data_IF_269825306838
#
_entry.id   IF_269825306838
#
_cell.length_a   1.000
_cell.length_b   1.000
_cell.length_c   1.000
_cell.angle_alpha   90.00
_cell.angle_beta   90.00
_cell.angle_gamma   90.00
#
_symmetry.space_group_name_H-M   'P 1'
#
loop_
_entity.id
_entity.type
_entity.pdbx_description
1 polymer ?
#
# COMPACT_ATOMS: atom_id res chain seq x y z
N UNK A 1 17.29 -0.73 -29.71
CA UNK A 1 18.43 -0.83 -28.65
C UNK A 1 17.93 0.13 -27.24
N UNK A 2 17.61 1.15 -28.19
CA UNK A 2 17.33 2.62 -27.11
C UNK A 2 15.67 2.55 -26.32
N UNK A 3 14.92 1.52 -26.92
CA UNK A 3 13.95 1.66 -26.48
C UNK A 3 13.80 0.81 -25.30
N UNK A 4 14.62 -0.98 -25.28
CA UNK A 4 14.34 -1.37 -24.32
C UNK A 4 15.46 -1.00 -23.36
N UNK A 5 16.23 0.06 -23.33
CA UNK A 5 16.96 0.47 -22.42
C UNK A 5 15.95 1.71 -21.55
N UNK A 6 15.22 2.24 -22.01
CA UNK A 6 14.27 3.38 -21.67
C UNK A 6 13.14 2.17 -20.64
N UNK A 7 12.91 0.92 -21.25
CA UNK A 7 12.03 0.27 -20.35
C UNK A 7 12.68 -0.14 -19.38
N UNK A 8 13.82 -0.78 -19.44
CA UNK A 8 14.80 -1.04 -17.62
C UNK A 8 14.80 -0.13 -16.92
N UNK A 9 14.89 1.73 -17.74
CA UNK A 9 14.86 2.33 -16.13
C UNK A 9 13.70 2.74 -15.64
N UNK A 10 12.70 2.38 -16.08
CA UNK A 10 11.44 2.72 -16.29
C UNK A 10 10.68 1.65 -15.48
N UNK A 11 10.91 0.40 -15.39
CA UNK A 11 10.70 -0.18 -14.47
C UNK A 11 11.42 -0.61 -13.05
N UNK A 12 12.69 -0.39 -13.34
CA UNK A 12 13.29 -0.43 -11.90
C UNK A 12 13.43 1.04 -11.50
N UNK A 13 13.14 2.04 -11.99
CA UNK A 13 12.61 3.35 -10.97
C UNK A 13 11.49 3.15 -10.37
N UNK A 14 10.55 2.51 -11.14
CA UNK A 14 9.57 1.77 -10.23
C UNK A 14 9.62 1.01 -8.80
N UNK A 15 10.11 0.09 -9.43
CA UNK A 15 10.71 -0.73 -8.46
C UNK A 15 11.26 -0.29 -7.42
N UNK A 16 11.79 0.83 -7.57
CA UNK A 16 13.07 1.51 -6.61
C UNK A 16 12.23 2.21 -5.85
N UNK A 17 10.63 2.82 -6.26
CA UNK A 17 10.07 3.42 -5.55
C UNK A 17 9.18 2.78 -4.23
N UNK A 18 8.69 1.70 -5.50
CA UNK A 18 7.74 0.67 -4.50
C UNK A 18 8.47 0.25 -3.02
N UNK A 19 9.98 -0.45 -3.22
CA UNK A 19 10.73 -1.11 -1.94
C UNK A 19 10.57 0.27 -1.25
N UNK A 20 10.94 1.59 -1.67
CA UNK A 20 10.91 2.70 -0.67
C UNK A 20 9.60 2.65 0.22
N UNK A 21 8.75 2.59 -0.57
CA UNK A 21 7.60 3.04 0.14
C UNK A 21 7.04 1.64 1.16
N UNK A 22 7.83 0.61 1.01
CA UNK A 22 7.24 -0.83 1.29
C UNK A 22 8.07 -0.36 3.08
N UNK A 23 9.17 -0.27 2.66
CA UNK A 23 10.24 0.02 3.75
C UNK A 23 9.90 0.88 4.81
N UNK A 24 8.92 1.93 4.25
CA UNK A 24 8.89 3.04 5.01
C UNK A 24 7.31 2.34 5.48
N UNK A 25 6.56 1.87 5.10
CA UNK A 25 5.49 1.17 5.82
C UNK A 25 5.42 -0.27 6.58
N UNK A 26 6.34 -0.41 6.55
CA UNK A 26 6.97 -2.13 7.17
C UNK A 26 7.65 -0.64 8.42
N UNK A 27 8.28 -0.22 8.92
CA UNK A 27 8.61 0.86 9.82
C UNK A 27 7.45 1.45 10.06
N UNK A 28 6.66 1.83 9.23
CA UNK A 28 5.08 2.44 9.77
C UNK A 28 4.69 1.39 10.83
N UNK A 29 4.23 0.67 10.44
CA UNK A 29 3.53 -0.62 11.07
C UNK A 29 4.30 -1.00 12.63
N UNK A 30 5.72 -1.41 12.45
CA UNK A 30 6.76 -1.79 13.87
C UNK A 30 7.02 -0.57 14.24
N UNK A 31 7.22 0.68 14.58
CA UNK A 31 7.38 1.52 15.22
C UNK A 31 6.09 2.45 15.70
N UNK A 32 4.87 1.91 15.42
CA UNK A 32 3.67 2.07 16.21
C UNK A 32 3.25 0.89 17.26
N UNK A 33 3.27 1.93 18.69
CA UNK A 33 3.05 0.99 19.94
C UNK A 33 1.93 0.44 19.85
N UNK A 34 1.81 -0.92 20.53
CA UNK A 34 0.52 -1.78 20.70
C UNK A 34 -1.15 -0.96 21.08
N UNK A 35 -0.73 -0.04 22.11
CA UNK A 35 -1.53 0.81 22.49
C UNK A 35 -1.94 1.61 21.59
N UNK A 36 -1.13 2.16 20.62
CA UNK A 36 -1.89 2.86 19.27
C UNK A 36 -2.10 1.95 18.68
N UNK A 37 -1.80 1.20 18.05
CA UNK A 37 -1.98 0.58 16.94
C UNK A 37 -3.75 0.24 16.60
N UNK A 38 -4.70 -0.19 18.00
CA UNK A 38 -5.65 0.13 17.49
C UNK A 38 -6.94 1.64 17.43
N UNK A 39 -5.81 2.54 18.04
CA UNK A 39 -6.77 4.09 18.58
C UNK A 39 -6.49 4.25 17.56
N UNK A 40 -7.75 5.32 17.56
CA UNK A 40 -8.78 6.06 16.78
C UNK A 40 -8.70 7.05 17.07
N UNK A 41 -8.33 8.46 16.21
CA UNK A 41 -8.30 9.97 16.54
C UNK A 41 -9.54 10.73 15.62
N UNK A 42 -10.43 11.35 15.44
CA UNK A 42 -11.82 11.46 15.08
C UNK A 42 -11.73 10.77 13.58
N UNK A 43 -12.38 9.61 13.72
CA UNK A 43 -13.10 8.90 12.48
C UNK A 43 -11.53 8.08 11.92
N UNK A 44 -10.38 8.83 12.09
CA UNK A 44 -8.74 8.04 11.67
C UNK A 44 -8.41 6.96 12.59
N UNK A 45 -7.88 5.66 12.44
CA UNK A 45 -7.19 4.52 12.65
C UNK A 45 -5.53 3.91 11.63
N UNK A 46 -5.13 3.93 13.17
CA UNK A 46 -3.73 3.58 12.40
C UNK A 46 -3.81 2.03 11.71
N UNK A 47 -4.47 1.02 12.45
CA UNK A 47 -4.33 -0.23 11.83
C UNK A 47 -5.08 -0.28 10.54
N UNK A 48 -6.04 0.55 10.40
CA UNK A 48 -6.78 0.25 9.36
C UNK A 48 -6.52 1.47 8.18
N UNK A 49 -5.87 2.28 8.71
CA UNK A 49 -4.80 3.04 7.11
C UNK A 49 -3.58 2.31 6.87
N UNK A 50 -3.08 1.66 7.73
CA UNK A 50 -2.33 0.57 7.36
C UNK A 50 -2.35 -0.28 6.11
N UNK A 51 -3.71 -0.99 7.10
CA UNK A 51 -4.45 -2.04 5.76
C UNK A 51 -4.96 -1.50 4.40
N UNK A 52 -5.33 -0.29 4.88
CA UNK A 52 -6.17 0.70 3.13
C UNK A 52 -4.81 0.50 2.24
N UNK A 53 -3.87 0.80 2.76
CA UNK A 53 -2.28 1.22 1.81
C UNK A 53 -1.81 0.22 1.37
N UNK A 54 -1.95 -1.06 2.10
CA UNK A 54 -2.11 -2.38 1.33
C UNK A 54 -3.10 -2.97 0.69
N UNK A 55 -3.99 -2.75 0.95
CA UNK A 55 -5.24 -3.36 -0.03
C UNK A 55 -4.96 -2.42 -1.36
N UNK A 56 -5.36 -1.64 -1.21
CA UNK A 56 -5.05 -0.97 -2.38
C UNK A 56 -4.05 -1.29 -3.47
N UNK A 57 -2.83 -1.58 -3.25
CA UNK A 57 -1.94 -2.11 -3.94
C UNK A 57 -2.41 -3.49 -4.49
N UNK A 58 -3.30 -4.40 -4.10
CA UNK A 58 -3.83 -5.31 -4.32
C UNK A 58 -4.74 -5.21 -5.27
N UNK A 59 -5.78 -3.96 -5.17
CA UNK A 59 -6.60 -3.23 -5.83
C UNK A 59 -6.08 -2.99 -7.21
N UNK A 60 -5.35 -2.40 -7.10
CA UNK A 60 -4.46 -1.24 -8.56
C UNK A 60 -3.48 -2.36 -9.18
N UNK A 61 -2.84 -3.56 -8.64
CA UNK A 61 -2.24 -4.46 -9.60
C UNK A 61 -3.24 -5.61 -10.37
N UNK A 62 -4.32 -5.33 -10.03
CA UNK A 62 -5.84 -5.81 -10.91
C UNK A 62 -5.50 -5.50 -12.31
N UNK A 63 -5.81 -6.21 -13.46
CA UNK A 63 -6.04 -5.44 -14.60
C UNK A 63 -7.55 -5.19 -14.75
N UNK A 64 -8.40 -4.70 -13.38
CA UNK A 64 -9.74 -4.39 -13.68
C UNK A 64 -10.18 -4.00 -12.67
N UNK A 65 -10.96 -3.27 -12.28
CA UNK A 65 -11.43 -3.04 -10.62
C UNK A 65 -12.20 -4.19 -10.19
N UNK A 66 -13.03 -4.84 -11.70
CA UNK A 66 -14.02 -5.88 -10.71
C UNK A 66 -13.56 -7.03 -10.19
N UNK A 67 -14.09 -7.63 -8.60
CA UNK A 67 -14.18 -8.97 -8.37
C UNK A 67 -13.05 -8.54 -7.21
N UNK A 68 -12.83 -7.46 -6.91
CA UNK A 68 -12.04 -6.96 -5.74
C UNK A 68 -13.00 -7.07 -4.66
N UNK A 69 -12.21 -8.14 -3.72
CA UNK A 69 -12.95 -8.29 -2.31
C UNK A 69 -12.60 -7.48 -0.87
N UNK A 70 -13.47 -6.25 -1.09
CA UNK A 70 -12.64 -4.86 0.07
C UNK A 70 -13.32 -5.47 1.30
N UNK A 71 -12.58 -4.97 2.17
CA UNK A 71 -12.48 -5.28 3.70
C UNK A 71 -12.42 -6.85 4.11
N UNK A 72 -11.86 -7.63 3.30
CA UNK A 72 -11.68 -8.94 3.12
C UNK A 72 -10.87 -9.32 5.12
N UNK A 73 -9.85 -8.49 5.26
CA UNK A 73 -9.26 -8.57 6.69
C UNK A 73 -10.21 -7.50 7.28
N UNK A 74 -11.00 -6.69 7.38
CA UNK A 74 -12.28 -6.19 8.84
C UNK A 74 -13.01 -7.14 8.89
N UNK A 75 -13.33 -7.34 10.24
CA UNK A 75 -14.34 -7.60 11.02
C UNK A 75 -15.34 -6.46 10.95
N UNK A 76 -16.95 -6.76 11.23
CA UNK A 76 -17.60 -5.92 11.30
C UNK A 76 -18.19 -4.47 12.46
N UNK A 77 -17.89 -4.02 11.28
CA UNK A 77 -17.69 -2.75 12.09
C UNK A 77 -18.76 -1.82 12.99
N UNK A 78 -20.21 -2.59 12.77
CA UNK A 78 -21.55 -2.27 12.99
C UNK A 78 -21.87 -2.97 13.91
N UNK A 79 -21.06 -4.38 14.54
CA UNK A 79 -21.16 -4.99 15.70
C UNK A 79 -20.86 -4.46 16.88
N UNK A 80 -21.63 -4.12 18.21
CA UNK A 80 -21.70 -3.53 19.14
C UNK A 80 -20.35 -4.29 19.79
N UNK A 81 -20.47 -5.33 20.10
CA UNK A 81 -20.52 -6.69 20.33
C UNK A 81 -18.66 -7.08 20.61
N UNK A 82 -18.42 -6.48 19.07
CA UNK A 82 -16.51 -6.70 18.89
C UNK A 82 -15.79 -5.45 19.07
N UNK A 83 -14.66 -5.95 19.64
CA UNK A 83 -14.03 -4.99 20.55
C UNK A 83 -12.66 -4.22 18.96
N UNK A 84 -12.31 -3.60 19.22
CA UNK A 84 -11.13 -3.03 17.71
C UNK A 84 -10.09 -3.96 17.52
N UNK A 85 -9.73 -4.67 18.50
CA UNK A 85 -8.29 -5.88 17.62
C UNK A 85 -9.72 -7.15 17.10
N UNK A 86 -11.18 -7.20 17.39
CA UNK A 86 -11.63 -8.12 16.44
C UNK A 86 -12.39 -7.59 15.10
N UNK A 87 -12.23 -5.99 15.44
CA UNK A 87 -12.42 -5.59 13.62
C UNK A 87 -10.95 -5.43 12.67
N UNK A 88 -10.35 -4.83 13.34
CA UNK A 88 -8.83 -4.50 12.55
C UNK A 88 -7.74 -5.57 13.19
N UNK A 89 -6.67 -5.66 11.80
CA UNK A 89 -6.15 -6.23 11.48
C UNK A 89 -4.80 -6.36 12.49
N UNK A 90 -3.82 -7.34 12.67
CA UNK A 90 -3.22 -7.17 13.50
C UNK A 90 -1.45 -6.85 12.76
N UNK A 91 -0.54 -6.21 13.43
CA UNK A 91 0.63 -5.96 12.54
C UNK A 91 1.03 -7.40 11.86
N UNK A 92 0.82 -8.72 12.50
CA UNK A 92 1.55 -9.02 12.00
C UNK A 92 1.37 -9.98 10.41
N UNK A 93 -0.61 -9.75 10.67
CA UNK A 93 -0.93 -10.25 9.67
C UNK A 93 -0.62 -9.15 8.36
N UNK A 94 -0.72 -7.84 8.57
CA UNK A 94 -0.23 -6.83 7.78
C UNK A 94 0.81 -6.99 7.11
N UNK A 95 1.56 -7.21 8.00
CA UNK A 95 3.20 -7.26 7.52
C UNK A 95 3.38 -8.91 6.51
N UNK A 96 2.72 -9.73 6.88
CA UNK A 96 2.88 -11.02 5.85
C UNK A 96 2.34 -10.82 4.54
N UNK A 97 0.38 -9.68 4.55
CA UNK A 97 -0.23 -9.23 3.36
C UNK A 97 0.76 -8.41 2.67
N UNK A 98 1.42 -7.71 3.24
CA UNK A 98 2.51 -6.65 2.51
C UNK A 98 3.42 -7.79 1.58
N UNK A 99 4.09 -8.56 2.19
CA UNK A 99 5.15 -9.19 2.29
C UNK A 99 5.02 -9.75 0.91
N UNK A 100 3.57 -10.53 0.34
CA UNK A 100 2.89 -11.22 -0.60
C UNK A 100 2.74 -10.20 -1.73
N UNK A 101 2.55 -8.96 -1.91
CA UNK A 101 1.93 -8.16 -2.52
C UNK A 101 3.20 -7.32 -3.01
N UNK A 102 4.63 -7.08 -2.22
CA UNK A 102 5.98 -6.82 -2.64
C UNK A 102 5.98 -8.38 -3.67
N UNK A 103 6.13 -9.55 -3.56
CA UNK A 103 6.59 -10.23 -3.93
C UNK A 103 5.82 -10.60 -5.19
N UNK A 104 4.68 -10.30 -5.64
CA UNK A 104 4.16 -9.77 -7.04
C UNK A 104 3.98 -8.72 -7.80
N UNK A 105 4.24 -7.59 -6.90
CA UNK A 105 4.60 -6.45 -7.65
C UNK A 105 5.92 -6.58 -8.00
N UNK A 106 7.16 -7.00 -7.24
CA UNK A 106 8.58 -7.16 -7.67
C UNK A 106 7.98 -8.24 -8.94
N UNK A 107 7.39 -8.82 -9.18
CA UNK A 107 7.53 -10.01 -10.24
C UNK A 107 7.08 -9.45 -11.42
N UNK A 108 6.01 -8.77 -11.51
CA UNK A 108 5.03 -8.11 -12.19
C UNK A 108 5.88 -7.23 -12.71
N UNK A 109 6.81 -5.99 -12.20
CA UNK A 109 7.74 -4.97 -12.79
C UNK A 109 8.73 -5.42 -13.46
N UNK A 110 9.18 -6.87 -13.21
CA UNK A 110 10.18 -7.76 -13.89
C UNK A 110 10.31 -8.43 -15.28
N UNK A 111 8.95 -9.00 -15.05
CA UNK A 111 8.26 -8.97 -16.58
C UNK A 111 7.21 -8.17 -17.14
N UNK A 112 6.76 -7.21 -16.60
CA UNK A 112 6.13 -6.45 -17.60
C UNK A 112 7.10 -5.49 -18.78
N UNK A 113 6.62 -5.66 -19.95
CA UNK A 113 7.52 -4.42 -21.00
C UNK A 113 6.82 -3.08 -20.94
N UNK A 114 7.70 -2.18 -21.70
CA UNK A 114 7.09 -0.87 -21.28
C UNK A 114 6.47 -0.40 -22.39
N UNK A 115 5.80 -1.54 -23.35
CA UNK A 115 4.39 -1.11 -24.29
C UNK A 115 3.48 -1.19 -23.26
N UNK A 116 3.68 -2.54 -22.66
CA UNK A 116 2.59 -2.98 -21.55
C UNK A 116 1.97 -1.77 -20.96
N UNK A 117 3.19 -1.33 -20.11
CA UNK A 117 2.87 -0.11 -19.27
C UNK A 117 2.61 0.81 -19.60
N UNK A 118 2.27 1.26 -20.86
CA UNK A 118 1.46 2.21 -22.30
C UNK A 118 0.41 2.18 -22.40
N UNK A 119 -0.10 1.08 -21.87
CA UNK A 119 -1.79 0.31 -22.46
C UNK A 119 -2.54 0.86 -21.55
N UNK A 120 -3.91 1.13 -22.09
CA UNK A 120 -5.00 0.88 -20.72
C UNK A 120 -5.19 -0.29 -20.78
N UNK A 121 -6.00 -0.59 -19.27
CA UNK A 121 -6.25 -1.99 -18.45
C UNK A 121 -7.74 -1.46 -18.41
N UNK A 122 -8.47 -2.57 -17.99
CA UNK A 122 -9.96 -1.99 -17.13
C UNK A 122 -10.23 -0.81 -16.18
N UNK A 123 -9.25 -0.13 -15.87
CA UNK A 123 -9.52 1.25 -14.82
C UNK A 123 -9.26 2.25 -15.75
N UNK A 124 -10.63 2.65 -15.96
CA UNK A 124 -11.75 3.39 -17.24
C UNK A 124 -11.11 4.81 -17.22
N UNK A 125 -10.19 5.31 -15.48
CA UNK A 125 -9.94 6.77 -15.45
C UNK A 125 -8.57 7.06 -15.06
N UNK A 126 -7.80 5.82 -15.71
CA UNK A 126 -6.20 6.24 -16.29
C UNK A 126 -5.88 5.97 -17.52
N UNK A 127 -5.15 7.33 -17.91
CA UNK A 127 -4.45 7.17 -19.75
C UNK A 127 -3.35 6.00 -19.71
N UNK A 128 -3.19 4.86 -18.73
CA UNK A 128 -2.37 3.79 -18.65
C UNK A 128 -1.69 3.16 -17.80
N UNK A 129 -1.94 2.09 -17.88
CA UNK A 129 -0.80 0.96 -16.67
C UNK A 129 -0.09 2.24 -16.11
N UNK A 130 0.95 2.26 -16.67
CA UNK A 130 1.77 3.66 -15.95
C UNK A 130 1.19 4.68 -15.16
N UNK A 131 0.41 5.85 -15.75
CA UNK A 131 -0.49 6.07 -14.39
C UNK A 131 -0.76 5.56 -13.24
N UNK A 132 -1.65 4.47 -13.81
CA UNK A 132 -1.88 3.99 -12.53
C UNK A 132 -0.99 3.26 -11.21
N UNK A 133 -0.05 3.02 -11.50
CA UNK A 133 1.24 2.41 -10.57
C UNK A 133 1.98 4.22 -10.06
N UNK A 134 1.75 5.24 -10.73
CA UNK A 134 2.36 6.10 -10.46
C UNK A 134 1.40 7.11 -8.91
N UNK A 135 -0.17 6.75 -9.57
CA UNK A 135 -0.93 6.97 -8.65
C UNK A 135 -1.41 6.52 -7.52
N UNK A 136 -1.29 5.04 -7.85
CA UNK A 136 -0.36 4.43 -6.46
C UNK A 136 0.35 4.69 -5.61
N UNK A 137 1.48 4.68 -6.25
CA UNK A 137 3.02 5.34 -5.48
C UNK A 137 2.55 6.91 -4.43
N UNK A 138 1.38 7.75 -5.27
CA UNK A 138 1.17 9.13 -4.24
C UNK A 138 0.22 8.50 -3.26
N UNK A 139 -0.55 7.90 -3.49
CA UNK A 139 -1.71 7.28 -2.74
C UNK A 139 -1.15 6.32 -1.47
N UNK A 140 0.23 5.66 -1.19
CA UNK A 140 0.82 5.19 -0.28
C UNK A 140 1.85 6.74 0.25
N UNK A 141 2.18 7.20 -0.57
CA UNK A 141 2.53 8.41 -0.21
C UNK A 141 2.46 9.33 0.86
N UNK A 142 0.79 9.99 0.51
CA UNK A 142 0.04 10.55 1.34
C UNK A 142 -0.63 10.08 2.27
N UNK A 143 -0.92 8.80 2.98
CA UNK A 143 -0.68 7.91 4.02
C UNK A 143 -0.14 7.47 5.01
N UNK A 144 1.18 7.47 3.89
CA UNK A 144 2.33 7.55 4.93
C UNK A 144 2.76 8.42 5.21
N UNK A 145 2.33 9.94 4.85
CA UNK A 145 2.60 11.33 5.55
C UNK A 145 1.33 11.10 7.00
N UNK A 146 0.40 10.63 6.76
CA UNK A 146 -0.66 10.92 7.78
C UNK A 146 -0.12 9.99 8.90
N UNK A 147 0.34 8.85 8.82
CA UNK A 147 1.23 7.75 9.78
C UNK A 147 2.32 8.25 10.52
N UNK A 148 2.79 8.97 9.42
CA UNK A 148 4.07 9.55 10.38
C UNK A 148 4.04 11.05 11.16
N UNK A 149 2.96 11.44 10.96
CA UNK A 149 2.72 12.45 11.77
C UNK A 149 1.92 11.82 12.74
N UNK A 150 0.94 10.88 12.66
CA UNK A 150 0.79 10.04 14.15
C UNK A 150 2.38 9.73 15.27
N UNK A 151 2.89 9.14 14.24
CA UNK A 151 3.67 8.55 15.31
C UNK A 151 5.20 10.01 15.50
N UNK A 152 4.89 11.06 15.28
CA UNK A 152 5.30 12.42 15.52
C UNK A 152 4.26 12.73 17.08
N UNK A 153 3.22 12.66 16.56
CA UNK A 153 2.38 13.23 17.67
C UNK A 153 2.12 12.40 19.40
N UNK A 154 2.85 11.10 18.79
CA UNK A 154 2.93 9.84 19.77
C UNK A 154 4.39 10.33 20.64
N UNK A 155 5.19 10.98 20.23
CA UNK A 155 6.37 10.61 20.47
C UNK A 155 7.45 9.52 20.55
N UNK A 156 6.72 8.85 19.33
CA UNK A 156 7.30 7.04 18.63
C UNK A 156 8.53 7.31 17.86
N UNK A 157 8.63 6.13 17.53
CA UNK A 157 10.11 5.82 16.49
C UNK A 157 9.47 6.41 15.45
N UNK A 158 10.59 7.35 14.93
CA UNK A 158 9.80 7.99 13.62
C UNK A 158 10.30 6.55 12.16
N UNK A 159 9.55 6.74 10.98
CA UNK A 159 10.07 6.37 10.11
C UNK A 159 11.42 7.19 8.95
N UNK A 160 12.21 6.57 8.64
CA UNK A 160 12.95 6.72 7.75
C UNK A 160 13.01 6.88 6.51
N UNK A 161 13.22 8.13 5.80
CA UNK A 161 13.13 8.04 4.40
C UNK A 161 14.14 7.15 3.86
N UNK A 162 13.63 7.03 2.40
CA UNK A 162 14.24 5.80 2.16
C UNK A 162 14.52 6.53 0.41
#
# INVERSE_FOLDING_TARGET
>A
MTEDKYGVWITSGLLAQFSSTWKMLREAIENCPDEYWYGTDKDWNYSRTAYHIIETQEFYLRNTPEGMEWGKLLGDTENPDLSAVDIYPSKVVLVNYLEELETKIKKYLKDVKLDDLLTKDGFKWFSSVFEKLLYLLRHNAHHLGEMGRMLREWDCQRMKWQ
#
